data_IF_778857989169
#
_entry.id   IF_778857989169
#
_cell.length_a   1.000
_cell.length_b   1.000
_cell.length_c   1.000
_cell.angle_alpha   90.00
_cell.angle_beta   90.00
_cell.angle_gamma   90.00
#
_symmetry.space_group_name_H-M   'P 1'
#
loop_
_entity.id
_entity.type
_entity.pdbx_description
1 polymer ?
#
# COMPACT_ATOMS: atom_id res chain seq x y z
N UNK A 1 8.91 3.11 19.84
CA UNK A 1 8.80 4.35 20.64
C UNK A 1 6.98 4.38 20.68
N UNK A 2 6.33 4.82 20.28
CA UNK A 2 4.70 5.34 20.35
C UNK A 2 3.97 4.52 21.26
N UNK A 3 4.38 2.70 21.23
CA UNK A 3 3.81 2.54 22.59
C UNK A 3 4.85 2.28 23.99
N UNK A 4 6.02 3.25 23.50
CA UNK A 4 6.22 3.36 25.11
C UNK A 4 5.58 5.09 25.72
N UNK A 5 5.22 5.89 25.10
CA UNK A 5 4.52 6.72 25.45
C UNK A 5 2.76 6.68 25.74
N UNK A 6 2.26 5.45 24.73
CA UNK A 6 1.61 4.60 25.91
C UNK A 6 1.62 4.08 27.01
N UNK A 7 2.58 4.21 27.60
CA UNK A 7 3.06 3.24 28.97
C UNK A 7 3.43 1.65 28.67
N UNK A 8 4.07 1.03 27.66
CA UNK A 8 4.37 -0.21 27.69
C UNK A 8 5.84 -0.28 28.07
N UNK A 9 6.30 -1.21 28.78
CA UNK A 9 8.06 -1.25 28.85
C UNK A 9 8.34 -2.18 27.91
N UNK A 10 9.26 -1.62 27.19
CA UNK A 10 10.25 -2.70 26.08
C UNK A 10 11.56 -2.27 26.09
N UNK A 11 12.40 -3.42 25.62
CA UNK A 11 13.78 -3.92 25.99
C UNK A 11 14.04 -4.76 25.10
N UNK A 12 15.04 -3.95 24.38
CA UNK A 12 15.62 -4.89 23.28
C UNK A 12 16.41 -5.56 23.43
N UNK A 13 16.73 -7.09 23.37
CA UNK A 13 17.04 -8.04 24.01
C UNK A 13 18.56 -8.47 23.16
N UNK A 14 18.43 -8.00 21.93
CA UNK A 14 19.71 -8.05 21.33
C UNK A 14 19.90 -6.42 20.42
N UNK A 15 19.81 -5.96 18.94
CA UNK A 15 19.66 -4.91 18.69
C UNK A 15 18.84 -3.50 19.13
N UNK A 16 19.40 -2.45 19.12
CA UNK A 16 18.62 -1.40 19.39
C UNK A 16 17.40 -1.06 18.29
N UNK A 17 15.96 -0.89 17.93
CA UNK A 17 15.13 -0.82 16.85
C UNK A 17 14.64 -1.74 16.35
N UNK A 18 15.64 -3.25 16.65
CA UNK A 18 15.00 -4.32 16.13
C UNK A 18 14.39 -5.52 16.90
N UNK A 19 13.91 -6.46 16.65
CA UNK A 19 13.41 -7.91 17.45
C UNK A 19 14.72 -8.80 17.52
N UNK A 20 14.36 -9.53 18.60
CA UNK A 20 13.30 -10.03 19.38
C UNK A 20 13.75 -8.62 21.04
N UNK A 21 11.95 -8.26 21.17
CA UNK A 21 11.75 -7.33 22.35
C UNK A 21 11.25 -8.25 23.27
N UNK A 22 11.27 -7.90 24.35
CA UNK A 22 10.91 -8.19 25.25
C UNK A 22 10.07 -6.93 26.19
N UNK A 23 8.60 -7.50 25.83
CA UNK A 23 7.22 -6.21 26.49
C UNK A 23 6.80 -6.75 27.68
N UNK A 24 6.63 -5.66 28.64
CA UNK A 24 5.82 -5.69 29.94
C UNK A 24 5.43 -4.64 30.16
N UNK A 25 3.64 -5.41 30.63
CA UNK A 25 2.72 -4.15 30.93
C UNK A 25 1.67 -4.17 29.57
N UNK A 26 1.05 -3.30 29.34
CA UNK A 26 0.05 -2.73 27.80
C UNK A 26 -0.06 -1.32 27.49
N UNK A 27 -0.82 -1.33 26.74
CA UNK A 27 -0.92 0.14 25.95
C UNK A 27 -1.68 0.77 26.77
N UNK A 28 -1.95 1.90 27.53
CA UNK A 28 -3.19 2.11 28.30
C UNK A 28 -3.79 3.63 27.63
N UNK A 29 -3.25 4.09 26.29
CA UNK A 29 -3.65 5.14 25.94
C UNK A 29 -3.46 6.43 26.81
N UNK A 30 -4.09 7.80 26.31
CA UNK A 30 -2.92 8.87 26.39
C UNK A 30 -3.02 9.67 24.78
N UNK A 31 -1.94 11.08 25.31
CA UNK A 31 -1.49 11.49 23.97
C UNK A 31 -0.27 10.92 23.41
N UNK A 32 -0.05 10.63 22.20
CA UNK A 32 0.89 10.35 21.47
C UNK A 32 1.15 10.86 20.07
N UNK A 33 2.82 10.71 19.76
CA UNK A 33 2.64 11.09 18.20
C UNK A 33 3.74 9.97 17.11
N UNK A 34 3.09 9.94 16.22
CA UNK A 34 3.89 8.77 15.58
C UNK A 34 4.49 9.59 14.08
N UNK A 35 5.45 9.20 13.34
CA UNK A 35 5.82 9.41 12.14
C UNK A 35 4.99 8.81 10.99
N UNK A 36 4.41 10.09 10.23
CA UNK A 36 3.26 9.67 8.92
C UNK A 36 4.01 9.31 7.78
N UNK A 37 5.36 9.13 8.03
CA UNK A 37 5.95 9.11 6.32
C UNK A 37 6.90 7.80 6.13
N UNK A 38 6.96 7.10 7.19
CA UNK A 38 7.51 5.64 7.82
C UNK A 38 6.79 4.58 7.07
N UNK A 39 5.99 4.37 7.75
CA UNK A 39 4.93 2.99 7.78
C UNK A 39 3.87 3.11 7.88
N UNK A 40 2.56 2.85 7.41
CA UNK A 40 1.22 2.93 7.91
C UNK A 40 1.28 1.48 8.84
N UNK A 41 2.06 0.45 8.65
CA UNK A 41 1.56 -0.35 9.94
C UNK A 41 1.71 -0.08 11.25
N UNK A 42 2.49 0.58 11.73
CA UNK A 42 2.82 1.37 12.94
C UNK A 42 1.84 1.96 13.83
N UNK A 43 0.84 2.57 12.48
CA UNK A 43 -0.18 3.31 12.81
C UNK A 43 -1.30 2.39 12.77
N UNK A 44 -1.58 1.83 12.17
CA UNK A 44 -2.49 0.46 12.29
C UNK A 44 -2.49 -0.47 13.35
N UNK A 45 -1.44 -1.08 13.98
CA UNK A 45 -1.20 -1.38 15.17
C UNK A 45 -1.85 -1.03 16.01
N UNK A 46 -1.23 0.35 16.13
CA UNK A 46 -2.11 1.35 17.64
C UNK A 46 -3.30 2.10 17.41
N UNK A 47 -3.92 2.01 16.21
CA UNK A 47 -5.44 2.34 16.08
C UNK A 47 -6.32 0.71 15.92
N UNK A 48 -5.71 -0.24 15.83
CA UNK A 48 -6.35 -1.83 16.14
C UNK A 48 -6.33 -1.88 18.30
N UNK A 49 -5.30 -1.45 18.82
CA UNK A 49 -4.62 -1.63 19.85
C UNK A 49 -5.66 -0.40 21.24
N UNK A 50 -6.05 0.65 20.64
CA UNK A 50 -6.59 2.08 21.37
C UNK A 50 -7.40 1.54 21.87
N UNK A 51 -8.90 1.06 21.25
CA UNK A 51 -9.99 0.84 21.68
C UNK A 51 -10.24 0.37 22.68
N UNK A 52 -8.71 -1.17 22.71
CA UNK A 52 -9.28 -1.97 24.59
C UNK A 52 -8.17 -1.27 25.29
N UNK A 53 -7.59 0.53 25.34
CA UNK A 53 -6.99 0.74 26.54
C UNK A 53 -7.92 0.83 27.44
N UNK A 54 -7.43 1.65 28.73
CA UNK A 54 -7.85 1.75 30.23
C UNK A 54 -8.44 3.49 29.51
N UNK A 55 -7.69 4.14 29.16
CA UNK A 55 -7.71 5.78 28.92
C UNK A 55 -8.20 5.90 26.94
N UNK A 56 -8.63 7.23 27.09
CA UNK A 56 -8.79 7.67 25.91
C UNK A 56 -7.56 7.91 24.95
N UNK A 57 -7.39 7.77 23.73
CA UNK A 57 -6.16 7.57 22.91
C UNK A 57 -6.38 9.14 21.88
N UNK A 58 -5.25 10.10 21.42
CA UNK A 58 -5.45 10.76 20.79
C UNK A 58 -3.88 10.50 20.04
N UNK A 59 -3.69 10.42 18.22
CA UNK A 59 -2.75 10.01 17.84
C UNK A 59 -2.75 11.22 17.34
N UNK A 60 -1.16 11.94 17.50
CA UNK A 60 -0.85 12.76 16.40
C UNK A 60 -0.16 12.62 15.30
N UNK A 61 -0.40 12.43 13.90
CA UNK A 61 0.48 12.65 12.91
C UNK A 61 2.03 13.43 12.54
N UNK A 62 2.54 13.18 12.67
CA UNK A 62 3.92 14.31 12.11
C UNK A 62 4.33 14.02 10.81
N UNK A 63 4.03 15.35 10.05
CA UNK A 63 4.67 15.32 8.40
C UNK A 63 3.00 14.70 7.75
N UNK A 64 3.44 14.74 6.56
CA UNK A 64 1.96 13.43 5.81
C UNK A 64 2.14 12.26 5.93
N UNK A 65 0.87 11.90 5.92
CA UNK A 65 0.69 10.28 6.14
C UNK A 65 0.66 9.81 4.92
N UNK A 66 1.73 9.08 4.61
CA UNK A 66 1.70 8.35 3.24
C UNK A 66 0.92 6.85 3.43
N UNK A 67 0.35 6.20 2.41
CA UNK A 67 -0.16 4.97 2.29
C UNK A 67 -1.82 4.98 3.13
N UNK A 68 -2.43 6.19 2.86
CA UNK A 68 -3.96 6.69 3.33
C UNK A 68 -4.91 5.06 3.56
N UNK A 69 -4.49 4.57 2.06
CA UNK A 69 -5.82 3.88 1.96
C UNK A 69 -5.69 2.68 2.92
N UNK A 70 -4.16 1.94 3.63
CA UNK A 70 -3.95 0.72 4.30
C UNK A 70 -4.73 1.38 5.57
N UNK A 71 -4.81 2.52 6.19
CA UNK A 71 -5.69 3.25 6.94
C UNK A 71 -7.15 3.00 7.09
N UNK A 72 -7.47 3.42 5.62
CA UNK A 72 -8.83 3.30 5.86
C UNK A 72 -9.10 1.99 5.85
N UNK A 73 -8.56 1.02 4.83
CA UNK A 73 -8.73 -0.63 5.08
C UNK A 73 -9.16 -0.84 7.07
N UNK A 74 -8.03 -0.65 8.01
CA UNK A 74 -8.14 -0.87 9.19
C UNK A 74 -9.49 0.34 9.72
N UNK A 75 -9.38 1.02 9.87
CA UNK A 75 -10.95 1.84 10.15
C UNK A 75 -12.15 0.86 9.76
N UNK A 76 -12.22 0.93 8.62
CA UNK A 76 -13.36 0.28 8.14
C UNK A 76 -13.44 -1.46 8.83
N UNK A 77 -12.50 -2.10 8.80
CA UNK A 77 -12.61 -2.96 9.45
C UNK A 77 -12.85 -3.39 10.88
N UNK A 78 -12.19 -1.63 11.47
CA UNK A 78 -12.76 -1.75 12.97
C UNK A 78 -13.87 -1.65 13.29
N UNK A 79 -14.61 -0.86 11.93
CA UNK A 79 -15.95 0.07 12.37
C UNK A 79 -17.11 -1.87 12.17
N UNK A 80 -16.46 -2.51 11.58
CA UNK A 80 -17.10 -3.64 10.45
C UNK A 80 -17.12 -4.77 12.13
N UNK A 81 -16.10 -4.45 12.98
CA UNK A 81 -16.28 -5.17 14.33
C UNK A 81 -16.49 -4.41 15.32
N UNK A 82 -17.41 -3.33 15.00
CA UNK A 82 -18.35 -1.97 16.31
C UNK A 82 -17.16 -1.57 16.86
N UNK A 83 -16.49 -1.15 16.38
CA UNK A 83 -15.19 -0.41 17.17
C UNK A 83 -15.63 1.03 16.30
N UNK A 84 -15.40 2.00 16.78
CA UNK A 84 -15.47 3.63 16.20
C UNK A 84 -14.26 4.47 16.79
N UNK A 85 -13.80 5.11 15.24
CA UNK A 85 -12.28 6.27 15.68
C UNK A 85 -12.76 7.45 14.15
N UNK A 86 -12.87 8.38 15.41
CA UNK A 86 -13.07 9.56 14.74
C UNK A 86 -11.71 10.37 14.38
N UNK A 87 -11.32 10.58 13.28
CA UNK A 87 -10.05 11.41 12.97
C UNK A 87 -10.17 12.82 11.87
N UNK A 88 -9.13 14.05 12.34
CA UNK A 88 -9.74 14.57 11.55
C UNK A 88 -8.53 14.93 10.16
N UNK A 89 -9.06 14.59 9.20
CA UNK A 89 -8.12 14.76 7.39
C UNK A 89 -7.09 13.85 8.02
N UNK A 90 -6.79 13.10 8.80
CA UNK A 90 -5.79 11.48 8.92
C UNK A 90 -4.64 12.38 9.83
N UNK A 91 -4.94 14.05 10.20
CA UNK A 91 -3.19 14.51 11.39
C UNK A 91 -3.85 14.12 12.46
N UNK A 92 -5.12 13.90 12.94
CA UNK A 92 -5.11 13.60 14.29
C UNK A 92 -6.64 12.56 14.21
N UNK A 93 -6.09 11.46 15.01
CA UNK A 93 -6.56 10.68 15.34
C UNK A 93 -7.38 9.91 17.07
N UNK A 94 -8.60 10.42 16.97
CA UNK A 94 -9.21 10.34 18.24
C UNK A 94 -9.65 8.91 18.93
N UNK A 95 -9.58 8.23 19.69
CA UNK A 95 -9.78 6.90 20.05
C UNK A 95 -10.24 6.69 21.29
N UNK A 96 -11.85 6.44 21.96
CA UNK A 96 -12.20 5.98 22.94
C UNK A 96 -11.79 4.87 23.64
N UNK A 97 -11.06 5.13 24.60
CA UNK A 97 -10.87 3.75 25.69
C UNK A 97 -12.20 2.85 25.78
N UNK A 98 -11.51 1.86 26.46
CA UNK A 98 -12.43 0.96 27.20
C UNK A 98 -14.02 0.29 25.88
N UNK A 99 -13.56 0.20 24.26
CA UNK A 99 -14.38 -0.21 23.76
C UNK A 99 -13.93 -1.49 23.66
N UNK A 100 -14.40 -1.97 22.82
CA UNK A 100 -14.50 -4.14 22.97
C UNK A 100 -14.98 -4.21 21.48
N UNK A 101 -13.95 -5.16 20.80
CA UNK A 101 -14.53 -5.42 18.81
C UNK A 101 -15.73 -6.32 19.45
N UNK A 102 -16.65 -6.67 18.32
CA UNK A 102 -18.04 -7.61 18.33
C UNK A 102 -17.97 -8.05 16.76
N UNK A 103 -17.61 -9.57 16.82
CA UNK A 103 -17.59 -10.54 15.68
C UNK A 103 -18.89 -9.82 15.17
N UNK A 104 -18.91 -9.88 14.05
CA UNK A 104 -20.26 -9.36 12.72
C UNK A 104 -20.87 -11.03 12.60
N UNK A 105 -20.15 -11.73 13.51
CA UNK A 105 -20.77 -13.30 12.83
C UNK A 105 -19.71 -14.13 11.60
N UNK A 106 -20.38 -13.58 10.59
CA UNK A 106 -19.27 -13.59 8.90
C UNK A 106 -18.51 -12.49 8.50
N UNK A 107 -17.14 -12.55 8.23
CA UNK A 107 -17.09 -11.61 7.34
C UNK A 107 -15.97 -12.16 6.12
N UNK A 108 -16.46 -12.03 5.23
CA UNK A 108 -15.16 -12.62 4.23
C UNK A 108 -13.03 -11.44 4.30
N UNK A 109 -12.85 -12.32 3.86
CA UNK A 109 -11.56 -11.76 3.92
C UNK A 109 -11.46 -11.78 2.21
N UNK A 110 -11.26 -10.37 1.80
CA UNK A 110 -10.83 -10.08 0.20
C UNK A 110 -9.64 -10.55 0.10
N UNK A 111 -9.26 -10.62 -1.60
CA UNK A 111 -8.16 -11.13 -1.85
C UNK A 111 -6.89 -9.97 -1.64
N UNK A 112 -6.21 -10.16 -1.79
CA UNK A 112 -4.81 -9.19 -1.96
C UNK A 112 -5.15 -8.16 -3.38
N UNK A 113 -5.16 -6.81 -3.63
CA UNK A 113 -5.86 -6.31 -4.64
C UNK A 113 -4.08 -6.04 -5.18
N UNK A 114 -3.47 -5.97 -4.55
CA UNK A 114 -2.00 -5.31 -4.95
C UNK A 114 -1.38 -6.61 -6.04
N UNK A 115 -1.94 -8.07 -5.36
CA UNK A 115 -1.57 -9.45 -6.07
C UNK A 115 -2.16 -9.40 -7.24
N UNK A 116 -3.15 -9.26 -7.31
CA UNK A 116 -4.21 -8.91 -8.59
C UNK A 116 -4.16 -8.09 -9.37
N UNK A 117 -3.13 -7.26 -9.69
CA UNK A 117 -2.55 -6.70 -10.33
C UNK A 117 -1.75 -7.36 -11.53
N UNK A 118 -0.74 -8.13 -11.11
CA UNK A 118 0.10 -9.01 -11.73
C UNK A 118 -0.80 -9.43 -12.90
N UNK A 119 -2.27 -10.06 -12.61
CA UNK A 119 -2.91 -10.51 -13.66
C UNK A 119 -3.59 -9.87 -14.38
N UNK A 120 -3.82 -8.97 -13.62
CA UNK A 120 -5.15 -7.62 -14.29
C UNK A 120 -3.85 -6.84 -15.65
N UNK A 121 -2.40 -6.77 -15.34
CA UNK A 121 -1.58 -6.30 -16.40
C UNK A 121 -1.43 -7.19 -16.95
N UNK A 122 -1.20 -9.28 -16.73
CA UNK A 122 -0.85 -9.81 -18.06
C UNK A 122 -1.97 -9.62 -19.07
N UNK A 123 -2.82 -9.96 -18.72
CA UNK A 123 -3.86 -9.24 -20.09
C UNK A 123 -3.69 -8.18 -20.51
N UNK A 124 -3.63 -7.18 -20.01
CA UNK A 124 -3.36 -6.00 -20.37
C UNK A 124 -2.65 -5.87 -21.71
N UNK A 125 -1.44 -6.36 -21.48
CA UNK A 125 0.23 -6.31 -22.13
C UNK A 125 -0.35 -7.90 -23.11
N UNK A 126 -0.88 -8.69 -22.60
CA UNK A 126 -0.45 -10.13 -23.69
C UNK A 126 -1.77 -10.21 -24.57
N UNK A 127 -2.77 -9.74 -24.48
CA UNK A 127 -4.52 -9.73 -24.59
C UNK A 127 -5.10 -11.35 -24.09
N UNK A 128 -6.14 -11.61 -24.37
CA UNK A 128 -6.92 -12.53 -23.78
C UNK A 128 -7.90 -11.30 -22.86
N UNK A 129 -8.31 -11.99 -22.03
CA UNK A 129 -9.41 -11.55 -21.15
C UNK A 129 -9.12 -12.09 -19.57
N UNK A 130 -8.75 -11.61 -18.83
CA UNK A 130 -8.57 -12.18 -17.54
C UNK A 130 -9.29 -11.51 -16.08
N UNK A 131 -9.97 -12.47 -15.32
CA UNK A 131 -11.12 -11.93 -14.29
C UNK A 131 -10.69 -12.20 -13.34
N UNK A 132 -10.29 -11.34 -12.14
CA UNK A 132 -9.75 -11.71 -10.80
C UNK A 132 -11.18 -11.64 -9.72
N UNK A 133 -11.37 -13.15 -9.08
CA UNK A 133 -12.80 -12.98 -8.27
C UNK A 133 -12.15 -12.68 -6.85
N UNK A 134 -12.68 -12.02 -6.08
CA UNK A 134 -12.57 -11.71 -4.33
C UNK A 134 -12.30 -10.17 -4.13
N UNK A 135 -12.40 -9.54 -5.40
CA UNK A 135 -11.90 -7.94 -5.36
C UNK A 135 -12.78 -7.57 -6.26
N UNK A 136 -14.14 -6.24 -6.13
CA UNK A 136 -14.60 -5.82 -6.59
C UNK A 136 -15.02 -4.30 -6.40
N UNK A 137 -16.09 -4.26 -7.08
CA UNK A 137 -16.96 -2.35 -6.85
C UNK A 137 -16.91 -2.35 -4.92
N UNK A 138 -17.13 -3.19 -4.63
CA UNK A 138 -17.03 -3.48 -2.65
C UNK A 138 -16.00 -3.29 -2.31
N UNK A 139 -14.57 -3.56 -2.71
CA UNK A 139 -13.78 -3.59 -2.08
C UNK A 139 -13.31 -2.11 -1.30
N UNK A 140 -12.71 -2.33 0.22
CA UNK A 140 -12.22 -0.79 0.75
C UNK A 140 -10.46 -0.44 0.09
N UNK A 141 -10.04 -2.26 -0.66
CA UNK A 141 -8.75 -1.55 -0.90
C UNK A 141 -8.10 -0.75 -1.87
N UNK A 142 -7.30 0.20 -1.36
CA UNK A 142 -6.88 1.42 -2.54
C UNK A 142 -6.19 0.82 -3.65
N UNK A 143 -5.92 -0.64 -3.57
CA UNK A 143 -4.93 -1.10 -4.36
C UNK A 143 -5.77 -1.05 -5.70
N UNK A 144 -7.16 -1.55 -5.92
CA UNK A 144 -8.09 -2.13 -6.56
C UNK A 144 -8.13 -0.56 -7.77
N UNK A 145 -7.96 0.31 -7.14
CA UNK A 145 -7.52 1.61 -7.99
C UNK A 145 -6.30 1.28 -9.26
N UNK A 146 -5.53 0.49 -9.12
CA UNK A 146 -4.86 0.09 -10.13
C UNK A 146 -5.36 -0.31 -11.73
N UNK A 147 -6.74 -1.07 -11.76
CA UNK A 147 -7.02 -1.01 -12.64
C UNK A 147 -7.67 0.35 -13.50
N UNK A 148 -8.28 1.36 -12.51
CA UNK A 148 -8.41 3.00 -13.14
C UNK A 148 -6.84 2.74 -13.90
N UNK A 149 -5.81 3.14 -13.28
CA UNK A 149 -4.41 3.49 -13.64
C UNK A 149 -4.28 2.23 -14.95
N UNK A 150 -4.58 1.03 -15.23
CA UNK A 150 -4.58 0.24 -16.61
C UNK A 150 -5.69 0.97 -17.83
N UNK A 151 -6.76 1.29 -17.36
CA UNK A 151 -7.82 1.80 -17.95
C UNK A 151 -7.14 3.34 -18.46
N UNK A 152 -6.11 3.75 -17.72
CA UNK A 152 -6.25 5.29 -18.42
C UNK A 152 -4.72 4.92 -19.35
N UNK A 153 -3.68 3.85 -19.24
CA UNK A 153 -2.76 3.27 -19.92
C UNK A 153 -3.58 2.82 -20.95
N UNK A 154 -5.25 2.66 -21.11
CA UNK A 154 -5.88 2.28 -22.71
C UNK A 154 -6.30 0.70 -22.62
N UNK A 155 -6.07 -0.37 -21.63
CA UNK A 155 -6.60 -1.45 -21.34
C UNK A 155 -8.36 -1.34 -20.75
N UNK A 156 -8.69 -2.13 -21.39
CA UNK A 156 -10.47 -2.42 -20.87
C UNK A 156 -10.55 -2.98 -19.89
N UNK A 157 -11.28 -2.23 -18.65
CA UNK A 157 -11.72 -2.45 -17.71
C UNK A 157 -13.30 -2.77 -16.97
N UNK A 158 -13.51 -3.74 -16.91
CA UNK A 158 -14.72 -4.27 -15.98
C UNK A 158 -15.37 -4.89 -14.62
N UNK A 159 -15.70 -3.85 -14.19
CA UNK A 159 -15.94 -3.93 -12.66
C UNK A 159 -17.59 -4.92 -12.54
N UNK A 160 -17.14 -5.92 -11.86
CA UNK A 160 -18.31 -6.50 -10.54
C UNK A 160 -18.03 -6.42 -9.63
N UNK A 161 -19.16 -6.37 -9.04
CA UNK A 161 -19.26 -6.66 -7.36
C UNK A 161 -18.09 -7.12 -6.56
N UNK A 162 -18.12 -8.52 -7.29
CA UNK A 162 -16.94 -9.16 -6.94
C UNK A 162 -15.79 -9.90 -7.44
N UNK A 163 -15.12 -9.17 -8.48
CA UNK A 163 -14.41 -9.11 -9.50
C UNK A 163 -14.28 -8.09 -10.47
N UNK A 164 -12.62 -8.17 -10.88
CA UNK A 164 -12.08 -7.11 -11.62
C UNK A 164 -11.98 -7.92 -12.78
N UNK A 165 -12.73 -7.20 -13.71
CA UNK A 165 -11.84 -8.18 -15.72
C UNK A 165 -11.38 -6.90 -16.20
N UNK A 166 -10.02 -7.69 -16.44
CA UNK A 166 -9.12 -7.12 -17.67
C UNK A 166 -9.39 -7.86 -19.22
N UNK A 167 -9.38 -6.54 -20.43
CA UNK A 167 -8.71 -7.44 -21.46
C UNK A 167 -7.99 -6.11 -22.02
N UNK A 168 -7.08 -6.98 -23.15
CA UNK A 168 -6.10 -5.78 -23.70
C UNK A 168 -6.70 -5.22 -24.72
N UNK A 169 -6.25 -3.86 -24.89
CA UNK A 169 -6.04 -2.23 -25.79
C UNK A 169 -4.57 -2.11 -26.21
N UNK A 170 -4.84 -0.92 -26.52
CA UNK A 170 -3.25 -0.39 -26.78
C UNK A 170 -2.74 0.65 -25.82
N UNK A 171 -1.90 -0.14 -24.88
CA UNK A 171 -0.79 0.51 -23.91
C UNK A 171 -0.30 2.05 -24.31
N UNK A 172 -0.89 3.05 -23.73
CA UNK A 172 0.07 4.88 -24.12
C UNK A 172 0.80 4.73 -22.50
N UNK A 173 2.11 5.66 -22.42
CA UNK A 173 2.70 6.05 -21.54
C UNK A 173 1.61 7.29 -20.82
N UNK A 174 1.95 7.14 -19.66
CA UNK A 174 1.20 7.91 -18.72
C UNK A 174 2.05 8.76 -17.69
N UNK A 175 1.60 10.03 -17.08
CA UNK A 175 2.35 10.46 -16.07
C UNK A 175 1.24 10.87 -14.55
N UNK A 176 1.63 9.93 -13.73
CA UNK A 176 0.13 9.83 -12.49
C UNK A 176 1.08 9.72 -11.37
N UNK A 177 0.49 10.40 -10.47
CA UNK A 177 1.01 9.98 -8.86
C UNK A 177 0.00 9.11 -9.05
N UNK A 178 1.31 7.91 -8.02
CA UNK A 178 0.33 6.58 -7.08
C UNK A 178 0.86 6.37 -6.13
N UNK A 179 0.62 7.41 -5.37
CA UNK A 179 0.85 7.24 -3.46
C UNK A 179 -0.12 6.77 -3.01
N UNK A 180 -1.54 6.79 -3.97
CA UNK A 180 -2.80 5.76 -3.21
C UNK A 180 -2.51 4.43 -3.56
N UNK A 181 -1.61 3.85 -4.98
CA UNK A 181 -1.41 2.54 -4.70
C UNK A 181 -0.05 1.69 -4.40
N UNK A 182 0.89 1.72 -3.27
CA UNK A 182 2.04 1.98 -3.09
C UNK A 182 2.28 0.29 -4.23
N UNK A 183 1.99 -0.29 -3.60
CA UNK A 183 2.12 -1.69 -3.86
C UNK A 183 2.28 -2.47 -5.32
N UNK A 184 1.17 -1.84 -5.58
CA UNK A 184 0.20 -2.23 -7.23
C UNK A 184 0.97 -1.51 -7.83
N UNK A 185 1.48 -0.37 -7.56
CA UNK A 185 2.38 0.72 -8.67
C UNK A 185 3.52 0.36 -9.18
N UNK A 186 3.90 -0.77 -8.56
CA UNK A 186 5.21 -1.57 -8.89
C UNK A 186 5.06 -2.86 -10.73
N UNK A 187 3.86 -2.53 -10.11
CA UNK A 187 3.28 -3.36 -11.19
C UNK A 187 3.49 -2.52 -12.59
N UNK A 188 2.88 -1.10 -12.53
CA UNK A 188 2.83 -0.20 -13.77
C UNK A 188 4.47 0.51 -14.58
N UNK A 189 5.48 -0.21 -13.33
CA UNK A 189 6.51 0.09 -14.21
C UNK A 189 6.95 -0.50 -14.79
N UNK A 190 6.31 -1.97 -14.73
CA UNK A 190 7.03 -3.91 -15.56
C UNK A 190 6.10 -3.27 -17.25
N UNK A 191 4.39 -3.02 -16.61
CA UNK A 191 3.58 -2.49 -17.48
C UNK A 191 4.27 -1.49 -18.76
N UNK A 192 4.78 -0.55 -17.91
CA UNK A 192 4.91 0.70 -19.02
C UNK A 192 6.00 0.00 -19.82
N UNK A 193 7.00 -1.03 -19.96
CA UNK A 193 7.72 -1.88 -21.06
C UNK A 193 6.45 -2.22 -22.43
N UNK A 194 5.39 -1.98 -22.24
CA UNK A 194 4.93 -2.55 -23.31
C UNK A 194 3.81 -1.13 -24.17
N UNK A 195 3.84 0.04 -23.25
CA UNK A 195 3.18 0.90 -23.67
C UNK A 195 4.02 1.87 -24.88
N UNK A 196 3.05 2.68 -25.79
CA UNK A 196 3.44 3.40 -26.49
C UNK A 196 3.89 4.97 -25.96
N UNK A 197 5.09 5.22 -25.36
CA UNK A 197 5.99 6.13 -25.07
C UNK A 197 6.53 6.28 -23.88
N UNK A 198 6.86 7.22 -23.02
CA UNK A 198 7.37 7.02 -21.79
C UNK A 198 6.12 7.06 -20.41
N UNK A 199 6.34 6.06 -19.07
CA UNK A 199 5.35 6.70 -18.09
C UNK A 199 6.42 7.15 -17.06
N UNK A 200 5.93 7.97 -16.27
CA UNK A 200 6.31 8.31 -15.45
C UNK A 200 5.48 8.11 -13.96
N UNK A 201 5.99 7.61 -12.96
CA UNK A 201 5.49 7.64 -11.99
C UNK A 201 5.58 7.78 -10.64
N UNK A 202 4.50 9.13 -9.97
CA UNK A 202 5.12 10.51 -9.21
C UNK A 202 4.56 9.83 -7.83
N UNK A 203 5.07 10.51 -6.91
CA UNK A 203 4.71 10.81 -5.29
C UNK A 203 5.08 9.06 -4.69
N UNK A 204 6.04 8.13 -5.08
CA UNK A 204 6.45 7.32 -4.58
C UNK A 204 8.05 7.33 -3.52
N UNK A 205 8.00 8.73 -2.72
CA UNK A 205 9.19 7.91 -1.73
C UNK A 205 9.06 6.84 -1.04
N UNK A 206 7.91 6.85 -0.76
CA UNK A 206 7.98 5.67 0.41
C UNK A 206 8.07 4.52 -0.41
N UNK A 207 8.64 4.30 -1.52
CA UNK A 207 9.50 2.72 -1.90
C UNK A 207 10.78 2.66 -1.37
N UNK A 208 10.73 4.08 -0.79
CA UNK A 208 12.43 3.88 -0.42
C UNK A 208 12.90 3.71 0.85
N UNK A 209 11.98 3.72 1.57
CA UNK A 209 11.73 3.35 3.21
C UNK A 209 11.32 1.97 3.21
N UNK A 210 11.46 0.89 2.69
CA UNK A 210 10.76 -0.11 2.44
C UNK A 210 11.95 -1.27 2.83
N UNK A 211 11.49 -2.42 2.89
CA UNK A 211 12.91 -3.38 3.46
C UNK A 211 13.70 -3.10 2.60
N UNK A 212 13.58 -2.83 1.28
CA UNK A 212 14.78 -2.09 0.18
C UNK A 212 14.10 -1.26 -0.28
N UNK A 213 15.50 -0.49 -1.07
CA UNK A 213 15.01 0.56 -1.85
C UNK A 213 14.41 -0.06 -2.99
N UNK A 214 13.56 -0.31 -2.73
CA UNK A 214 11.79 -0.49 -4.40
C UNK A 214 12.25 0.03 -5.41
N UNK A 215 12.58 1.65 -5.16
CA UNK A 215 12.51 2.48 -6.50
C UNK A 215 14.16 2.36 -6.97
N UNK A 216 14.93 1.97 -5.90
CA UNK A 216 16.59 1.66 -6.85
C UNK A 216 16.50 0.38 -7.29
N UNK A 217 15.89 -0.60 -6.92
CA UNK A 217 15.53 -1.83 -7.48
C UNK A 217 15.09 -1.94 -8.56
N UNK A 218 13.74 -1.24 -8.76
CA UNK A 218 13.17 -1.48 -9.80
C UNK A 218 13.84 -0.72 -11.19
N UNK A 219 14.25 0.64 -10.91
CA UNK A 219 15.08 1.03 -11.76
C UNK A 219 16.32 0.06 -11.98
N UNK A 220 17.06 -0.41 -11.22
CA UNK A 220 18.04 -1.39 -11.83
C UNK A 220 17.37 -2.25 -13.05
N UNK A 221 16.29 -2.84 -12.29
CA UNK A 221 15.95 -4.46 -13.18
C UNK A 221 15.58 -4.19 -14.60
N UNK A 222 14.78 -2.73 -14.99
CA UNK A 222 14.43 -2.66 -15.97
C UNK A 222 15.53 -1.81 -16.53
N UNK A 223 16.71 -1.71 -16.19
CA UNK A 223 17.94 -1.13 -16.96
C UNK A 223 17.92 -2.87 -17.61
N UNK A 224 18.26 -3.51 -17.19
CA UNK A 224 18.46 -4.92 -17.59
C UNK A 224 18.17 -5.47 -18.77
N UNK A 225 16.52 -5.20 -18.45
CA UNK A 225 15.89 -5.17 -20.04
C UNK A 225 15.78 -4.82 -20.91
N UNK A 226 16.90 -3.61 -21.44
CA UNK A 226 17.14 -2.49 -22.10
C UNK A 226 15.87 -0.92 -21.69
N UNK A 227 15.50 -0.78 -21.05
CA UNK A 227 14.52 0.72 -20.72
C UNK A 227 15.24 1.28 -20.09
N UNK A 228 15.14 2.72 -21.06
CA UNK A 228 15.66 4.04 -20.42
C UNK A 228 14.77 4.12 -19.34
N UNK A 229 15.80 4.11 -18.20
CA UNK A 229 14.90 4.83 -16.75
C UNK A 229 16.15 6.03 -15.55
N UNK A 230 14.82 7.03 -16.06
CA UNK A 230 15.10 7.80 -14.92
C UNK A 230 14.82 8.06 -13.32
N UNK A 231 15.40 7.81 -12.29
CA UNK A 231 15.29 7.96 -11.04
C UNK A 231 15.27 9.25 -10.63
N UNK A 232 14.17 9.70 -9.81
CA UNK A 232 14.20 10.63 -8.90
C UNK A 232 14.21 10.72 -7.63
N UNK A 233 14.01 11.46 -6.71
CA UNK A 233 13.89 11.70 -5.34
C UNK A 233 12.90 10.60 -5.16
N UNK A 234 11.50 10.62 -5.60
CA UNK A 234 10.08 10.49 -5.44
C UNK A 234 9.42 9.67 -6.97
N UNK A 235 10.34 9.62 -7.80
CA UNK A 235 9.32 9.26 -8.93
C UNK A 235 10.70 8.28 -9.73
N UNK A 236 9.67 7.78 -10.49
CA UNK A 236 10.46 6.83 -11.31
C UNK A 236 10.02 7.04 -13.23
N UNK A 237 10.83 7.28 -13.84
CA UNK A 237 10.07 7.59 -15.43
C UNK A 237 10.91 6.33 -16.32
N UNK A 238 10.03 5.53 -16.92
CA UNK A 238 10.56 4.58 -17.74
C UNK A 238 10.11 4.42 -19.50
N UNK A 239 11.10 4.21 -20.00
CA UNK A 239 10.98 4.57 -21.32
C UNK A 239 11.36 2.97 -22.21
N UNK A 240 10.21 2.41 -22.72
CA UNK A 240 10.45 1.34 -22.90
C UNK A 240 11.31 1.40 -24.19
N UNK A 241 12.15 -0.04 -24.43
CA UNK A 241 12.74 0.18 -25.91
C UNK A 241 12.16 -0.73 -26.72
N UNK A 242 12.93 -0.43 -27.80
CA UNK A 242 12.61 -0.98 -28.91
C UNK A 242 12.21 -2.40 -29.54
N UNK A 243 13.37 -3.21 -28.23
CA UNK A 243 13.72 -4.53 -28.55
C UNK A 243 13.77 -5.08 -26.86
N UNK A 244 13.44 -5.98 -26.17
CA UNK A 244 13.79 -6.25 -24.65
C UNK A 244 14.83 -7.15 -24.85
N UNK A 245 15.82 -6.88 -23.52
CA UNK A 245 16.88 -7.62 -23.66
C UNK A 245 16.64 -8.39 -22.49
N UNK A 246 16.97 -9.79 -23.07
CA UNK A 246 17.38 -11.01 -21.93
C UNK A 246 18.16 -10.86 -20.91
N UNK A 247 17.71 -10.90 -19.76
CA UNK A 247 18.26 -10.58 -18.76
C UNK A 247 17.91 -11.59 -17.49
N UNK A 248 18.73 -11.47 -16.13
CA UNK A 248 18.82 -12.35 -15.42
C UNK A 248 18.27 -11.47 -14.28
N UNK A 249 17.54 -11.19 -13.39
CA UNK A 249 16.18 -10.46 -12.25
C UNK A 249 16.01 -11.14 -11.15
N UNK A 250 16.94 -9.72 -10.79
CA UNK A 250 17.40 -9.68 -8.84
C UNK A 250 15.91 -9.35 -8.35
N UNK A 251 15.73 -9.94 -6.94
CA UNK A 251 14.05 -10.28 -6.15
C UNK A 251 14.59 -9.62 -4.80
N UNK A 252 16.04 -9.15 -4.50
CA UNK A 252 15.81 -8.32 -3.55
C UNK A 252 15.42 -8.74 -2.03
N UNK A 253 14.85 -9.88 -1.67
CA UNK A 253 14.26 -10.69 -0.52
C UNK A 253 13.57 -9.72 0.27
#
# INVERSE_FOLDING_TARGET
DALRQGGAQIDYLEQENYPPLRIRGGFRGGKLTVDGSVSSQFLTALLMTAPLAEKDTEIQIQGELVSKPYIDITLHLMQAFGVDVIHENYQIFHIKGGQTYHSPGTYLVEGDASSASYFLAAAAIKGGTVRVTGIGKKSVQGDTKFADVLEKMGAKISWGDDYIECSRGELQGIDMDMNHIPDAAMTIATTALFADGPTVIRNIYNWRVKETDRLSAMATELRKVGAEVEEGPDYIRVVPPAQLIAAEIGTYN
#
